data_IF_943946329999
#
_entry.id   IF_943946329999
#
_cell.length_a   1.000
_cell.length_b   1.000
_cell.length_c   1.000
_cell.angle_alpha   90.00
_cell.angle_beta   90.00
_cell.angle_gamma   90.00
#
_symmetry.space_group_name_H-M   'P 1'
#
loop_
_entity.id
_entity.type
_entity.pdbx_description
1 polymer ?
#
# COMPACT_ATOMS: atom_id res chain seq x y z
N UNK A 1 16.87 44.11 9.11
CA UNK A 1 16.12 43.44 10.26
C UNK A 1 17.18 42.52 10.88
N UNK A 2 17.00 42.98 12.01
CA UNK A 2 18.27 41.88 12.93
C UNK A 2 16.96 40.44 13.83
N UNK A 3 17.48 39.77 13.08
CA UNK A 3 16.50 38.37 13.64
C UNK A 3 16.73 38.62 15.53
N UNK A 4 15.61 37.97 15.75
CA UNK A 4 15.33 38.12 17.79
C UNK A 4 15.68 36.87 17.63
N UNK A 5 17.10 36.48 17.81
CA UNK A 5 16.99 34.75 18.35
C UNK A 5 18.07 35.05 19.74
N UNK A 6 17.78 35.13 20.74
CA UNK A 6 18.24 35.02 21.48
C UNK A 6 17.32 34.53 22.93
N UNK A 7 16.51 33.86 23.03
CA UNK A 7 15.39 33.37 23.99
C UNK A 7 16.36 32.80 25.05
N UNK A 8 16.48 32.80 26.24
CA UNK A 8 17.17 31.75 27.22
C UNK A 8 16.52 30.92 27.56
N UNK A 9 17.00 29.30 27.28
CA UNK A 9 16.38 27.93 27.29
C UNK A 9 15.63 28.18 28.27
N UNK A 10 14.55 27.99 28.60
CA UNK A 10 13.64 27.51 30.09
C UNK A 10 14.51 26.39 30.35
N UNK A 11 15.25 26.75 31.75
CA UNK A 11 15.76 25.51 32.50
C UNK A 11 14.95 25.16 33.53
N UNK A 12 14.30 23.47 32.78
CA UNK A 12 13.36 22.87 33.47
C UNK A 12 13.93 22.47 34.85
N UNK A 13 13.30 22.34 35.45
CA UNK A 13 13.62 21.82 36.88
C UNK A 13 13.97 20.72 36.77
N UNK A 14 15.41 20.08 37.63
CA UNK A 14 16.05 18.80 37.60
C UNK A 14 14.83 17.71 38.38
N UNK A 15 14.64 16.92 37.67
CA UNK A 15 13.68 15.57 38.47
C UNK A 15 14.21 15.32 39.47
N UNK A 16 13.53 14.59 40.60
CA UNK A 16 13.96 14.39 41.83
C UNK A 16 15.24 13.00 41.99
N UNK A 17 15.70 12.91 42.80
CA UNK A 17 16.48 11.44 42.42
C UNK A 17 15.86 10.37 42.83
N UNK A 18 14.84 10.11 43.44
CA UNK A 18 13.70 9.34 43.21
C UNK A 18 13.67 8.90 41.99
N UNK A 19 12.75 9.73 41.10
CA UNK A 19 12.43 9.55 39.45
C UNK A 19 13.49 9.25 38.63
N UNK A 20 14.91 9.98 38.76
CA UNK A 20 16.50 9.25 38.58
C UNK A 20 16.25 7.94 38.54
N UNK A 21 16.21 7.73 39.88
CA UNK A 21 16.61 5.78 39.66
C UNK A 21 15.67 5.16 39.63
N UNK A 22 14.34 5.57 39.29
CA UNK A 22 13.53 4.65 39.08
C UNK A 22 13.67 4.25 37.10
N UNK A 23 13.40 5.93 36.54
CA UNK A 23 13.81 6.14 35.21
C UNK A 23 15.43 5.29 34.87
N UNK A 24 16.69 5.24 35.47
CA UNK A 24 17.62 4.37 35.51
C UNK A 24 17.10 2.51 35.42
N UNK A 25 16.88 2.22 36.85
CA UNK A 25 16.27 1.21 36.59
C UNK A 25 15.40 0.60 35.40
N UNK A 26 14.56 1.40 34.86
CA UNK A 26 13.41 0.82 33.84
C UNK A 26 14.36 0.90 32.27
N UNK A 27 15.49 1.73 32.16
CA UNK A 27 16.20 1.84 31.51
C UNK A 27 16.96 0.71 30.83
N UNK A 28 17.65 -0.02 32.51
CA UNK A 28 18.41 -1.27 32.50
C UNK A 28 17.46 -1.89 32.19
N UNK A 29 16.51 -2.39 32.28
CA UNK A 29 15.67 -3.30 32.04
C UNK A 29 14.96 -3.71 30.61
N UNK A 30 14.75 -2.57 30.01
CA UNK A 30 14.79 -2.36 29.03
C UNK A 30 15.98 -2.93 27.91
N UNK A 31 16.40 -2.52 28.15
CA UNK A 31 18.10 -2.56 27.26
C UNK A 31 18.33 -4.22 27.50
N UNK A 32 18.24 -4.95 28.89
CA UNK A 32 18.29 -6.31 29.07
C UNK A 32 17.26 -7.08 27.65
N UNK A 33 16.44 -6.68 27.77
CA UNK A 33 15.23 -7.54 27.30
C UNK A 33 15.00 -7.34 25.43
N UNK A 34 15.46 -5.76 24.98
CA UNK A 34 15.30 -5.04 23.76
C UNK A 34 16.02 -6.17 22.53
N UNK A 35 16.80 -6.63 23.27
CA UNK A 35 18.09 -7.40 22.36
C UNK A 35 17.11 -8.69 21.74
N UNK A 36 16.52 -9.14 22.66
CA UNK A 36 15.62 -10.12 21.95
C UNK A 36 14.35 -9.79 21.46
N UNK A 37 13.80 -8.59 21.15
CA UNK A 37 12.58 -8.27 20.76
C UNK A 37 12.73 -7.68 19.47
N UNK A 38 11.62 -8.67 18.46
CA UNK A 38 11.69 -8.15 17.13
C UNK A 38 11.72 -6.83 16.57
N UNK A 39 12.72 -6.66 15.47
CA UNK A 39 12.99 -5.58 14.79
C UNK A 39 12.10 -5.05 13.64
N UNK A 40 11.63 -3.67 14.09
CA UNK A 40 11.17 -3.17 12.74
C UNK A 40 11.34 -3.43 11.22
N UNK A 41 10.59 -4.55 10.46
CA UNK A 41 11.08 -4.48 9.04
C UNK A 41 11.03 -3.62 8.45
N UNK A 42 11.15 -2.17 8.51
CA UNK A 42 10.79 -1.40 7.81
C UNK A 42 12.37 -0.49 7.42
N UNK A 43 12.67 -0.36 6.25
CA UNK A 43 13.77 0.88 5.93
C UNK A 43 13.49 2.55 6.86
N UNK A 44 14.90 3.01 7.31
CA UNK A 44 14.70 4.31 7.82
C UNK A 44 14.60 5.22 6.79
N UNK A 45 13.56 6.17 6.52
CA UNK A 45 13.92 7.40 5.53
C UNK A 45 14.91 8.39 5.70
N UNK A 46 15.57 8.24 6.71
CA UNK A 46 16.79 9.27 6.97
C UNK A 46 18.21 8.62 6.34
N UNK A 47 18.37 7.48 6.96
CA UNK A 47 19.71 6.52 6.51
C UNK A 47 19.59 5.48 5.52
N UNK A 48 17.88 4.85 4.99
CA UNK A 48 18.11 3.68 4.16
C UNK A 48 18.21 2.50 4.63
N UNK A 49 18.73 2.88 5.96
CA UNK A 49 19.31 1.03 6.56
C UNK A 49 17.64 0.57 6.75
N UNK A 50 18.20 -1.10 7.75
CA UNK A 50 16.99 -1.25 8.34
C UNK A 50 16.73 -0.52 9.70
N UNK A 51 15.46 -0.68 9.92
CA UNK A 51 14.66 -0.17 11.32
C UNK A 51 14.87 -1.13 12.68
N UNK A 52 16.46 0.13 13.50
CA UNK A 52 16.83 -0.81 14.69
C UNK A 52 15.78 -0.91 15.80
N UNK A 53 14.21 -0.05 15.73
CA UNK A 53 13.53 0.01 16.59
C UNK A 53 12.59 -1.38 16.87
N UNK A 54 12.34 -0.99 17.81
CA UNK A 54 11.19 -2.48 18.04
C UNK A 54 10.43 -2.72 17.74
N UNK A 55 9.75 -3.87 17.23
CA UNK A 55 8.74 -3.96 16.41
C UNK A 55 7.41 -4.33 17.20
N UNK A 56 6.11 -3.86 16.97
CA UNK A 56 5.31 -4.06 17.93
C UNK A 56 4.75 -5.51 17.17
N UNK A 57 3.33 -5.99 17.49
CA UNK A 57 2.54 -6.86 17.14
C UNK A 57 2.24 -7.12 15.72
N UNK A 58 2.39 -5.92 14.77
CA UNK A 58 2.11 -5.81 12.98
C UNK A 58 3.14 -6.19 12.33
N UNK A 59 4.54 -6.22 13.22
CA UNK A 59 5.87 -6.24 12.62
C UNK A 59 7.10 -4.87 12.38
N UNK A 60 5.83 -3.78 12.49
CA UNK A 60 6.21 -2.39 12.09
C UNK A 60 6.22 -1.66 13.85
N UNK A 61 7.31 -0.47 14.04
CA UNK A 61 7.84 0.31 14.83
C UNK A 61 6.69 1.27 15.34
N UNK A 62 6.47 1.85 16.10
CA UNK A 62 5.65 3.28 15.99
C UNK A 62 5.85 4.53 14.77
N UNK A 63 7.12 4.37 14.47
CA UNK A 63 7.09 5.43 13.91
C UNK A 63 7.09 4.90 11.93
N UNK A 64 6.86 3.85 12.13
CA UNK A 64 6.57 3.07 10.62
C UNK A 64 5.51 2.30 10.69
N UNK A 65 4.43 2.86 11.08
CA UNK A 65 2.79 2.62 10.97
C UNK A 65 2.50 1.64 12.78
N UNK A 66 3.33 0.84 13.27
CA UNK A 66 3.06 -0.14 14.16
C UNK A 66 1.40 0.38 15.00
N UNK A 67 1.53 1.17 15.29
CA UNK A 67 0.20 1.92 15.92
C UNK A 67 -0.89 2.35 14.51
N UNK A 68 -0.65 1.40 13.78
CA UNK A 68 -1.85 1.71 12.72
C UNK A 68 -2.39 0.39 12.41
N UNK A 69 -4.00 0.47 12.33
CA UNK A 69 -4.54 -0.87 12.52
C UNK A 69 -4.52 -1.12 10.85
N UNK A 70 -4.32 -2.57 10.92
CA UNK A 70 -4.47 -3.61 9.91
C UNK A 70 -5.81 -3.90 9.02
N UNK A 71 -6.14 -4.17 8.14
CA UNK A 71 -7.53 -4.84 7.40
C UNK A 71 -8.34 -3.57 7.88
N UNK A 72 -9.47 -3.96 8.26
CA UNK A 72 -10.85 -3.99 8.23
C UNK A 72 -10.91 -2.16 9.19
N UNK A 73 -10.06 -2.42 9.90
CA UNK A 73 -9.77 -1.31 11.05
C UNK A 73 -8.72 -0.08 10.17
N UNK A 74 -7.83 -0.21 9.02
CA UNK A 74 -7.65 0.50 7.90
C UNK A 74 -8.52 2.05 7.63
N UNK A 75 -8.09 3.30 7.53
CA UNK A 75 -9.07 4.31 7.62
C UNK A 75 -10.24 4.58 8.32
N UNK A 76 -9.99 3.57 9.64
CA UNK A 76 -11.21 4.34 10.22
C UNK A 76 -10.78 5.07 11.31
N UNK A 77 -11.66 5.73 12.14
CA UNK A 77 -11.30 6.72 13.19
C UNK A 77 -11.25 5.80 14.75
N UNK A 78 -10.12 5.83 15.27
CA UNK A 78 -9.35 5.04 16.35
C UNK A 78 -10.03 5.49 17.63
N UNK A 79 -11.13 4.99 18.49
CA UNK A 79 -11.44 5.55 19.42
C UNK A 79 -11.21 5.71 20.74
N UNK A 80 -10.72 6.85 21.42
CA UNK A 80 -10.15 6.40 23.18
C UNK A 80 -10.22 4.90 23.61
N UNK A 81 -9.99 4.10 24.45
CA UNK A 81 -10.10 3.40 25.11
C UNK A 81 -10.97 3.74 26.38
N UNK A 82 -11.86 3.38 27.15
CA UNK A 82 -12.45 3.64 27.95
C UNK A 82 -11.91 4.25 29.35
N UNK A 83 -10.30 2.97 29.80
CA UNK A 83 -10.01 3.69 30.92
C UNK A 83 -9.20 4.77 31.18
N UNK A 84 -8.98 5.23 29.51
CA UNK A 84 -7.86 6.17 29.73
C UNK A 84 -8.12 7.73 30.21
N UNK A 85 -7.45 8.03 31.24
CA UNK A 85 -7.33 9.35 31.94
C UNK A 85 -8.01 10.55 31.04
N UNK A 86 -7.58 10.53 29.79
CA UNK A 86 -7.79 11.20 28.81
C UNK A 86 -8.92 11.15 28.02
N UNK A 87 -9.43 10.23 27.99
CA UNK A 87 -10.47 9.59 27.49
C UNK A 87 -11.64 10.65 26.67
N UNK A 88 -11.98 11.34 27.27
CA UNK A 88 -13.11 12.38 26.94
C UNK A 88 -12.25 13.09 26.50
N UNK A 89 -11.35 14.06 26.68
CA UNK A 89 -10.91 15.31 25.88
C UNK A 89 -10.36 14.21 23.95
N UNK A 90 -9.88 13.36 24.38
CA UNK A 90 -9.63 12.60 23.12
C UNK A 90 -10.75 12.21 22.37
N UNK A 91 -12.33 11.51 23.16
CA UNK A 91 -13.52 11.69 21.97
C UNK A 91 -13.97 13.06 21.69
N UNK A 92 -13.83 14.12 22.45
CA UNK A 92 -14.20 15.77 21.89
C UNK A 92 -13.09 16.07 20.84
N UNK A 93 -12.18 15.51 20.85
CA UNK A 93 -10.90 16.00 19.92
C UNK A 93 -11.34 15.19 18.89
N UNK A 94 -11.79 14.18 18.48
CA UNK A 94 -11.80 12.96 17.68
C UNK A 94 -13.15 13.56 16.68
N UNK A 95 -14.13 14.21 17.54
CA UNK A 95 -15.69 13.98 17.18
C UNK A 95 -15.09 15.37 16.39
N UNK A 96 -14.72 16.69 17.02
CA UNK A 96 -14.64 17.94 15.99
C UNK A 96 -13.37 17.87 14.80
N UNK A 97 -12.43 16.72 15.06
CA UNK A 97 -12.16 16.57 13.83
C UNK A 97 -12.63 16.17 12.68
N UNK A 98 -13.72 15.01 13.14
CA UNK A 98 -14.78 14.30 12.06
C UNK A 98 -15.88 15.11 11.78
N UNK A 99 -16.52 16.36 12.36
CA UNK A 99 -17.64 17.02 12.38
C UNK A 99 -16.30 18.64 11.28
N UNK A 100 -15.63 18.65 10.96
CA UNK A 100 -14.86 19.56 10.32
C UNK A 100 -14.45 18.84 8.81
N UNK A 101 -13.60 17.87 8.88
CA UNK A 101 -13.77 16.59 7.71
C UNK A 101 -15.03 16.97 7.08
N UNK A 102 -16.22 16.58 7.99
CA UNK A 102 -17.52 16.33 6.92
C UNK A 102 -18.07 18.07 6.04
N UNK A 103 -17.84 18.94 6.84
CA UNK A 103 -18.23 20.48 6.64
C UNK A 103 -17.52 20.53 5.63
N UNK A 104 -15.53 20.77 5.49
CA UNK A 104 -15.18 21.02 4.32
C UNK A 104 -15.41 19.86 3.15
N UNK A 105 -16.12 18.45 3.24
CA UNK A 105 -16.53 18.07 1.65
C UNK A 105 -17.83 18.60 2.04
N UNK A 106 -19.14 19.15 2.57
CA UNK A 106 -19.85 19.36 2.00
C UNK A 106 -19.99 21.05 1.07
N UNK A 107 -19.01 21.50 1.90
CA UNK A 107 -18.36 22.85 1.26
C UNK A 107 -17.84 22.59 -0.26
N UNK A 108 -16.94 21.63 -0.35
CA UNK A 108 -16.23 21.00 -1.68
C UNK A 108 -17.87 21.14 -2.82
N UNK A 109 -18.56 19.81 -2.13
CA UNK A 109 -19.39 19.01 -2.80
C UNK A 109 -20.66 20.58 -3.32
N UNK A 110 -20.67 21.84 -2.33
CA UNK A 110 -21.74 22.50 -2.82
C UNK A 110 -21.09 24.02 -3.59
N UNK A 111 -19.66 24.31 -3.66
CA UNK A 111 -19.11 24.53 -4.41
C UNK A 111 -18.86 24.29 -5.84
N UNK A 112 -19.14 22.76 -5.99
CA UNK A 112 -18.95 22.24 -7.61
C UNK A 112 -20.25 21.91 -8.25
N UNK A 113 -20.16 22.88 -9.39
CA UNK A 113 -21.54 22.52 -10.25
C UNK A 113 -21.71 20.92 -10.56
N UNK A 114 -23.05 21.30 -11.19
CA UNK A 114 -23.65 19.88 -11.41
C UNK A 114 -22.69 18.86 -12.45
N UNK A 115 -22.48 19.55 -13.32
CA UNK A 115 -21.58 18.89 -14.36
C UNK A 115 -19.87 18.59 -13.65
N UNK A 116 -19.53 19.06 -12.71
CA UNK A 116 -18.25 19.02 -12.12
C UNK A 116 -18.75 17.70 -11.13
N UNK A 117 -20.02 17.82 -10.84
CA UNK A 117 -20.11 16.71 -9.58
C UNK A 117 -20.47 15.30 -10.13
N UNK A 118 -21.33 15.14 -11.55
CA UNK A 118 -20.81 14.05 -12.58
C UNK A 118 -19.98 13.48 -13.07
N UNK A 119 -18.48 14.34 -13.48
CA UNK A 119 -17.83 14.24 -13.80
C UNK A 119 -16.81 13.56 -12.22
N UNK A 120 -16.96 13.88 -10.98
CA UNK A 120 -16.53 13.31 -9.85
C UNK A 120 -16.91 12.45 -9.42
N UNK A 121 -18.30 11.81 -9.53
CA UNK A 121 -19.07 10.75 -9.32
C UNK A 121 -19.07 9.41 -10.34
N UNK A 122 -18.09 9.70 -11.58
CA UNK A 122 -17.81 8.95 -13.14
C UNK A 122 -16.84 8.38 -12.16
N UNK A 123 -15.17 9.88 -11.87
CA UNK A 123 -13.92 9.08 -11.65
C UNK A 123 -14.30 8.21 -10.41
N UNK A 124 -14.99 8.66 -9.18
CA UNK A 124 -15.05 7.95 -8.13
C UNK A 124 -15.55 6.35 -8.34
N UNK A 125 -16.79 6.13 -8.74
CA UNK A 125 -16.96 4.80 -9.58
C UNK A 125 -15.75 4.28 -10.32
N UNK A 126 -15.41 4.62 -11.18
CA UNK A 126 -14.31 4.14 -12.01
C UNK A 126 -13.13 3.89 -11.46
N UNK A 127 -12.41 4.42 -10.36
CA UNK A 127 -11.28 5.00 -9.47
C UNK A 127 -11.29 4.19 -8.22
N UNK A 128 -12.70 3.71 -7.79
CA UNK A 128 -12.85 2.72 -6.62
C UNK A 128 -12.17 1.50 -6.17
N UNK A 129 -11.11 0.97 -5.51
CA UNK A 129 -10.43 -0.19 -5.63
C UNK A 129 -11.25 -1.46 -5.42
N UNK A 130 -11.16 -2.10 -6.48
CA UNK A 130 -12.07 -3.18 -6.34
C UNK A 130 -12.10 -4.02 -4.99
N UNK A 131 -12.98 -5.09 -4.86
CA UNK A 131 -12.60 -5.96 -3.99
C UNK A 131 -11.41 -6.57 -3.63
N UNK A 132 -11.31 -7.23 -2.67
CA UNK A 132 -9.92 -8.08 -2.15
C UNK A 132 -9.90 -9.15 -3.61
N UNK A 133 -11.02 -10.12 -3.28
CA UNK A 133 -10.48 -11.08 -4.67
C UNK A 133 -10.47 -10.60 -6.17
N UNK A 134 -11.71 -9.34 -6.85
CA UNK A 134 -10.95 -8.72 -7.96
C UNK A 134 -9.45 -7.65 -8.14
N UNK A 135 -9.17 -7.20 -6.66
CA UNK A 135 -7.74 -7.14 -6.86
C UNK A 135 -6.69 -8.16 -7.03
N UNK A 136 -7.19 -9.40 -6.17
CA UNK A 136 -6.26 -10.36 -6.51
C UNK A 136 -6.23 -10.83 -7.75
N UNK A 137 -7.56 -10.97 -8.41
CA UNK A 137 -7.93 -11.71 -9.55
C UNK A 137 -7.34 -10.76 -10.54
N UNK A 138 -6.92 -9.47 -10.79
CA UNK A 138 -6.24 -8.85 -11.61
C UNK A 138 -5.06 -8.78 -11.68
N UNK A 139 -4.26 -9.04 -10.43
CA UNK A 139 -2.90 -9.11 -9.85
C UNK A 139 -2.65 -10.42 -10.49
N UNK A 140 -3.02 -11.63 -10.72
CA UNK A 140 -2.80 -12.95 -11.20
C UNK A 140 -2.98 -12.86 -12.62
N UNK A 141 -4.07 -12.18 -13.11
CA UNK A 141 -4.19 -11.57 -14.90
C UNK A 141 -2.85 -11.04 -15.12
N UNK A 142 -2.53 -9.83 -14.71
CA UNK A 142 -0.96 -9.76 -15.20
C UNK A 142 0.00 -10.47 -14.79
N UNK A 143 0.14 -11.05 -13.78
CA UNK A 143 0.99 -12.12 -13.79
C UNK A 143 1.11 -13.32 -14.87
N UNK A 144 -0.04 -13.87 -15.62
CA UNK A 144 -0.21 -14.27 -16.30
C UNK A 144 0.12 -14.35 -17.76
N UNK A 145 -0.36 -12.55 -17.63
CA UNK A 145 0.19 -11.81 -18.89
C UNK A 145 1.48 -11.61 -19.17
N UNK A 146 1.66 -11.15 -18.17
CA UNK A 146 3.40 -11.16 -18.49
C UNK A 146 4.14 -12.67 -18.60
N UNK A 147 3.97 -13.76 -17.85
CA UNK A 147 4.51 -14.96 -18.62
C UNK A 147 4.48 -14.99 -20.07
N UNK A 148 3.11 -15.13 -20.26
CA UNK A 148 2.40 -15.27 -21.72
C UNK A 148 3.52 -14.21 -22.70
N UNK A 149 3.80 -13.16 -22.31
CA UNK A 149 4.28 -12.19 -23.29
C UNK A 149 5.85 -12.53 -23.45
N UNK A 150 6.36 -12.90 -22.21
CA UNK A 150 7.60 -13.59 -22.04
C UNK A 150 8.01 -14.65 -23.04
N UNK A 151 7.01 -15.95 -22.94
CA UNK A 151 7.08 -16.94 -23.64
C UNK A 151 6.54 -16.57 -25.18
N UNK A 152 6.06 -15.92 -25.60
CA UNK A 152 5.92 -15.65 -26.87
C UNK A 152 6.52 -14.79 -27.71
N UNK A 153 7.69 -13.64 -26.82
CA UNK A 153 8.78 -13.00 -27.02
C UNK A 153 9.92 -13.52 -27.00
N UNK A 154 10.65 -15.16 -26.52
CA UNK A 154 11.19 -16.23 -26.79
C UNK A 154 11.53 -16.61 -28.27
N UNK A 155 12.35 -16.40 -28.73
CA UNK A 155 11.47 -17.01 -30.41
C UNK A 155 12.22 -18.20 -30.56
N UNK A 156 11.32 -19.24 -30.74
CA UNK A 156 11.59 -20.71 -31.15
C UNK A 156 12.65 -20.95 -31.75
N UNK A 157 13.80 -21.33 -31.24
CA UNK A 157 14.75 -22.07 -32.17
C UNK A 157 13.93 -23.07 -33.60
N UNK A 158 14.59 -23.08 -34.80
CA UNK A 158 14.09 -23.11 -35.97
C UNK A 158 14.29 -24.75 -35.64
N UNK A 159 12.92 -25.63 -35.59
CA UNK A 159 13.00 -26.98 -35.63
C UNK A 159 12.94 -27.60 -36.79
N UNK A 160 13.87 -28.30 -37.18
CA UNK A 160 13.28 -28.57 -38.54
C UNK A 160 12.38 -29.77 -38.68
N UNK A 161 11.93 -30.18 -38.09
CA UNK A 161 10.40 -30.81 -37.83
C UNK A 161 9.55 -30.22 -37.91
N UNK A 162 9.56 -28.98 -37.53
CA UNK A 162 8.07 -27.80 -37.79
C UNK A 162 8.19 -27.33 -39.51
N UNK A 163 9.64 -27.66 -39.72
CA UNK A 163 9.34 -27.32 -41.03
C UNK A 163 8.92 -27.71 -41.85
N UNK A 164 9.77 -29.33 -42.08
CA UNK A 164 9.25 -30.33 -42.81
C UNK A 164 7.96 -30.49 -42.60
N UNK A 165 6.94 -30.00 -41.36
CA UNK A 165 5.22 -30.44 -41.61
C UNK A 165 4.90 -29.31 -42.44
N UNK A 166 5.55 -27.76 -41.84
CA UNK A 166 5.09 -26.84 -42.75
C UNK A 166 4.76 -27.49 -44.38
N UNK A 167 5.74 -27.94 -44.81
CA UNK A 167 6.04 -28.40 -45.90
C UNK A 167 5.25 -29.16 -46.60
N UNK A 168 4.73 -29.81 -45.84
CA UNK A 168 3.38 -31.24 -45.86
C UNK A 168 2.29 -30.30 -46.23
N UNK A 169 2.00 -29.56 -45.03
CA UNK A 169 0.75 -28.79 -45.28
C UNK A 169 0.16 -27.99 -45.76
N UNK A 170 1.54 -27.23 -46.74
CA UNK A 170 1.52 -26.44 -48.00
C UNK A 170 1.50 -27.70 -49.35
N UNK A 171 2.09 -28.62 -49.36
CA UNK A 171 1.83 -29.46 -50.23
C UNK A 171 0.61 -30.07 -50.26
N UNK A 172 -0.36 -30.37 -49.38
CA UNK A 172 -1.79 -30.56 -49.19
C UNK A 172 -2.75 -29.72 -49.20
N UNK A 173 -2.48 -28.49 -49.51
CA UNK A 173 -3.51 -27.69 -49.45
C UNK A 173 -3.35 -27.15 -50.71
N UNK A 174 -1.90 -27.27 -51.52
CA UNK A 174 -1.91 -26.79 -52.74
C UNK A 174 -2.98 -28.16 -53.69
N UNK A 175 -2.66 -29.56 -53.17
CA UNK A 175 -3.94 -30.58 -53.51
C UNK A 175 -4.72 -30.50 -53.60
N UNK A 176 -5.50 -29.98 -52.84
CA UNK A 176 -6.87 -29.46 -52.11
C UNK A 176 -6.92 -28.85 -52.82
N UNK A 177 -6.24 -27.41 -53.17
CA UNK A 177 -7.10 -25.79 -53.91
C UNK A 177 -7.24 -26.98 -55.52
N UNK A 178 -5.81 -27.84 -55.84
CA UNK A 178 -6.18 -28.17 -57.54
C UNK A 178 -7.40 -29.23 -58.07
N UNK A 179 -7.20 -29.96 -56.40
CA UNK A 179 -8.66 -30.74 -56.45
C UNK A 179 -10.34 -30.07 -56.74
N UNK A 180 -10.22 -28.97 -56.12
CA UNK A 180 -11.36 -27.94 -55.76
C UNK A 180 -11.58 -27.33 -56.96
N UNK A 181 -10.91 -27.21 -58.10
CA UNK A 181 -10.62 -26.73 -59.15
C UNK A 181 -11.02 -27.39 -60.31
N UNK A 182 -10.98 -28.68 -60.30
CA UNK A 182 -11.19 -29.86 -61.08
C UNK A 182 -12.72 -30.40 -60.44
N UNK A 183 -13.09 -30.53 -59.37
CA UNK A 183 -14.20 -30.78 -59.16
C UNK A 183 -15.25 -29.34 -59.54
N UNK A 184 -15.13 -28.46 -60.03
CA UNK A 184 -16.21 -27.24 -60.14
C UNK A 184 -16.36 -27.17 -62.15
N UNK A 185 -15.98 -28.07 -62.36
CA UNK A 185 -16.04 -28.62 -63.77
C UNK A 185 -16.64 -29.47 -64.73
N UNK A 186 -16.89 -30.57 -63.51
CA UNK A 186 -17.96 -31.83 -63.71
C UNK A 186 -19.54 -31.12 -63.18
#
# INVERSE_FOLDING_TARGET
MKKKTDAPGKKGRRPSAITIAAGTRALRNYNATSALLPRCGAKAKTTGEACRQVAMSNGRCCYHGGRTPKGAGWHKIQWPEPNDPKAEEKLQSKLRASRKAQQKREQQLSVMSANERARHEAWQRSHQPGSKRARAAARQQRIAAKEIAAVLATPTADNPEVERIQAEINRLEALATARSECDIFE
#
